data_IF_924751351797
#
_entry.id   IF_924751351797
#
_cell.length_a   1.000
_cell.length_b   1.000
_cell.length_c   1.000
_cell.angle_alpha   90.00
_cell.angle_beta   90.00
_cell.angle_gamma   90.00
#
_symmetry.space_group_name_H-M   'P 1'
#
loop_
_entity.id
_entity.type
_entity.pdbx_description
1 polymer ?
#
# COMPACT_ATOMS: atom_id res chain seq x y z
N UNK A 1 0.61 24.42 -9.66
CA UNK A 1 1.16 23.39 -8.99
C UNK A 1 0.94 22.22 -8.70
N UNK A 2 0.94 21.08 -8.20
CA UNK A 2 0.35 19.75 -7.66
C UNK A 2 1.11 20.23 -6.47
N UNK A 3 0.41 20.21 -5.06
CA UNK A 3 1.05 20.41 -3.75
C UNK A 3 1.27 18.70 -3.14
N UNK A 4 2.46 18.45 -3.24
CA UNK A 4 3.10 16.96 -3.01
C UNK A 4 3.00 17.20 -1.15
N UNK A 5 2.38 17.79 -0.41
CA UNK A 5 2.23 17.83 0.95
C UNK A 5 0.96 16.96 1.46
N UNK A 6 0.03 16.67 0.43
CA UNK A 6 -1.24 16.24 0.81
C UNK A 6 -0.93 14.73 0.77
N UNK A 7 -1.10 13.97 1.95
CA UNK A 7 -0.87 12.48 2.49
C UNK A 7 -2.19 12.02 2.11
N UNK A 8 -2.62 10.87 1.18
CA UNK A 8 -3.81 9.85 1.05
C UNK A 8 -3.98 10.33 2.26
N UNK A 9 -3.68 9.68 3.50
CA UNK A 9 -4.51 9.82 4.92
C UNK A 9 -5.42 10.94 5.25
N UNK A 10 -4.57 12.14 5.05
CA UNK A 10 -5.55 13.30 5.37
C UNK A 10 -6.47 14.01 3.82
N UNK A 11 -6.12 13.10 2.60
CA UNK A 11 -6.94 13.72 1.40
C UNK A 11 -8.47 12.96 1.24
N UNK A 12 -8.05 11.17 1.61
CA UNK A 12 -9.47 10.51 1.37
C UNK A 12 -8.49 9.20 2.69
N UNK A 13 -9.13 9.46 4.11
CA UNK A 13 -8.90 8.66 5.36
C UNK A 13 -9.52 6.92 5.39
N UNK A 14 -10.69 7.12 4.11
CA UNK A 14 -11.59 6.06 3.59
C UNK A 14 -10.56 5.08 2.89
N UNK A 15 -10.21 5.43 1.37
CA UNK A 15 -9.25 4.87 1.06
C UNK A 15 -7.92 4.36 1.49
N UNK A 16 -7.56 5.31 2.96
CA UNK A 16 -6.21 4.89 3.66
C UNK A 16 -6.37 3.87 4.40
N UNK A 17 -7.40 3.65 5.16
CA UNK A 17 -7.92 2.86 6.12
C UNK A 17 -8.17 1.57 5.28
N UNK A 18 -8.58 1.28 3.93
CA UNK A 18 -8.62 0.43 3.44
C UNK A 18 -7.54 -0.38 2.37
N UNK A 19 -6.65 0.19 1.94
CA UNK A 19 -5.40 0.17 1.89
C UNK A 19 -4.40 -0.53 3.49
N UNK A 20 -4.70 0.12 4.20
CA UNK A 20 -3.60 -0.85 5.79
C UNK A 20 -4.79 -1.84 5.76
N UNK A 21 -5.92 -1.95 6.20
CA UNK A 21 -6.72 -3.20 6.28
C UNK A 21 -6.05 -4.55 5.34
N UNK A 22 -6.02 -4.07 4.35
CA UNK A 22 -5.14 -5.48 3.29
C UNK A 22 -4.15 -5.41 3.24
N UNK A 23 -2.93 -4.28 3.98
CA UNK A 23 -1.66 -4.91 4.36
C UNK A 23 -1.55 -5.46 5.38
N UNK A 24 -2.58 -5.34 6.55
CA UNK A 24 -2.69 -6.78 7.46
C UNK A 24 -3.57 -7.53 7.26
N UNK A 25 -4.25 -7.98 6.29
CA UNK A 25 -4.99 -9.16 5.70
C UNK A 25 -3.36 -10.14 5.04
N UNK A 26 -2.86 -9.45 4.44
CA UNK A 26 -1.45 -10.20 3.58
C UNK A 26 -0.16 -10.76 4.86
N UNK A 27 0.09 -9.32 5.87
CA UNK A 27 1.10 -10.24 6.86
C UNK A 27 0.28 -11.34 7.81
N UNK A 28 -1.39 -11.58 8.25
CA UNK A 28 -2.11 -12.39 9.14
C UNK A 28 -1.57 -13.66 8.17
N UNK A 29 -2.10 -13.42 7.16
CA UNK A 29 -2.44 -15.22 6.03
C UNK A 29 -1.26 -15.40 5.87
N UNK A 30 -1.36 -16.71 5.05
CA UNK A 30 -0.30 -17.44 4.54
C UNK A 30 -1.14 -17.72 3.63
N UNK A 31 -0.15 -16.88 2.17
CA UNK A 31 -0.30 -16.81 1.13
C UNK A 31 0.10 -17.89 0.42
N UNK A 32 -0.83 -18.64 -0.32
CA UNK A 32 -0.29 -19.96 -0.65
C UNK A 32 -0.64 -20.12 -2.18
N UNK A 33 -1.07 -18.97 -2.73
CA UNK A 33 -1.24 -18.68 -4.37
C UNK A 33 -0.40 -18.52 -5.17
N UNK A 34 0.02 -19.57 -6.06
CA UNK A 34 1.46 -19.88 -6.87
C UNK A 34 1.96 -18.60 -7.68
N UNK A 35 1.00 -18.16 -8.04
CA UNK A 35 1.15 -17.00 -8.88
C UNK A 35 1.30 -15.46 -8.06
N UNK A 36 1.50 -15.46 -6.75
CA UNK A 36 1.50 -14.19 -5.89
C UNK A 36 2.77 -13.88 -5.23
N UNK A 37 3.51 -12.60 -4.90
CA UNK A 37 4.83 -12.90 -4.14
C UNK A 37 4.61 -11.17 -3.63
N UNK A 38 5.45 -10.76 -2.74
CA UNK A 38 5.48 -9.83 -1.82
C UNK A 38 6.89 -8.65 -2.98
N UNK A 39 6.43 -7.49 -3.43
CA UNK A 39 7.59 -6.50 -4.14
C UNK A 39 8.45 -6.13 -2.90
N UNK A 40 9.51 -6.27 -3.11
CA UNK A 40 10.52 -5.37 -2.43
C UNK A 40 10.23 -4.08 -2.43
N UNK A 41 10.36 -3.56 -0.93
CA UNK A 41 10.18 -1.94 -0.78
C UNK A 41 10.66 -1.02 -1.85
N UNK A 42 11.89 -1.33 -2.42
CA UNK A 42 12.73 -0.98 -3.68
C UNK A 42 11.40 -0.68 -4.90
N UNK A 43 10.81 -2.21 -4.92
CA UNK A 43 9.59 -1.67 -6.13
C UNK A 43 8.92 -0.77 -5.85
N UNK A 44 8.13 -1.08 -4.73
CA UNK A 44 7.16 0.38 -4.04
C UNK A 44 7.76 1.62 -4.26
N UNK A 45 8.85 2.06 -4.04
CA UNK A 45 9.21 3.41 -3.98
C UNK A 45 9.25 3.73 -5.50
N UNK A 46 10.05 3.17 -5.70
CA UNK A 46 10.06 3.81 -7.83
C UNK A 46 8.24 3.36 -8.38
N UNK A 47 7.64 3.00 -7.77
CA UNK A 47 5.95 3.20 -7.91
C UNK A 47 5.46 4.02 -7.71
N UNK A 48 5.89 4.97 -6.76
CA UNK A 48 5.88 6.30 -5.88
C UNK A 48 5.23 5.91 -4.58
N UNK A 49 5.03 4.73 -3.98
CA UNK A 49 4.86 4.42 -2.54
C UNK A 49 5.83 4.64 -2.06
N UNK A 50 5.81 5.71 -1.33
CA UNK A 50 6.18 7.13 -0.23
C UNK A 50 6.62 5.90 1.26
#
# INVERSE_FOLDING_TARGET
>A
MLSNTQDIRSFDPELAQAIEGERRRQEDHIELIASENYASPRVLEAQGSV
#
